data_IF_857648680760
#
_entry.id   IF_857648680760
#
_cell.length_a   1.000
_cell.length_b   1.000
_cell.length_c   1.000
_cell.angle_alpha   90.00
_cell.angle_beta   90.00
_cell.angle_gamma   90.00
#
_symmetry.space_group_name_H-M   'P 1'
#
loop_
_entity.id
_entity.type
_entity.pdbx_description
1 polymer ?
#
# COMPACT_ATOMS: atom_id res chain seq x y z
N UNK A 1 5.65 89.81 -39.84
CA UNK A 1 7.01 88.48 -39.36
C UNK A 1 7.34 89.02 -38.54
N UNK A 2 7.24 88.13 -37.22
CA UNK A 2 7.13 87.17 -36.91
C UNK A 2 6.57 86.28 -35.91
N UNK A 3 5.89 85.60 -36.11
CA UNK A 3 4.88 84.87 -34.95
C UNK A 3 5.48 84.08 -34.25
N UNK A 4 6.07 84.28 -33.00
CA UNK A 4 6.21 83.21 -31.88
C UNK A 4 4.93 82.51 -31.48
N UNK A 5 5.42 81.20 -31.61
CA UNK A 5 4.49 80.24 -31.59
C UNK A 5 5.06 79.67 -29.85
N UNK A 6 4.17 79.34 -29.46
CA UNK A 6 4.07 78.58 -28.01
C UNK A 6 4.39 77.51 -28.11
N UNK A 7 5.73 77.21 -27.04
CA UNK A 7 6.20 76.05 -26.90
C UNK A 7 4.96 75.06 -25.90
N UNK A 8 4.84 73.48 -27.07
CA UNK A 8 3.45 73.37 -26.32
C UNK A 8 4.47 71.94 -25.33
N UNK A 9 4.56 72.22 -24.11
CA UNK A 9 5.19 71.68 -23.12
C UNK A 9 4.76 69.67 -23.94
N UNK A 10 5.37 68.94 -23.86
CA UNK A 10 5.46 67.48 -24.20
C UNK A 10 4.34 66.54 -22.77
N UNK A 11 3.22 66.16 -23.16
CA UNK A 11 2.32 65.70 -22.22
C UNK A 11 3.33 64.77 -21.62
N UNK A 12 3.01 64.69 -20.61
CA UNK A 12 3.64 63.18 -19.13
C UNK A 12 3.65 62.20 -20.57
N UNK A 13 4.56 61.12 -20.55
CA UNK A 13 4.70 60.05 -20.54
C UNK A 13 3.48 59.37 -20.01
N UNK A 14 2.77 58.61 -20.79
CA UNK A 14 1.68 57.70 -20.05
C UNK A 14 2.66 56.53 -19.35
N UNK A 15 2.73 56.58 -18.10
CA UNK A 15 3.03 55.41 -17.37
C UNK A 15 2.26 54.23 -17.98
N UNK A 16 2.63 52.90 -18.37
CA UNK A 16 1.22 52.08 -18.10
C UNK A 16 0.90 51.57 -17.20
N UNK A 17 -0.41 51.81 -16.66
CA UNK A 17 -1.01 51.72 -15.19
C UNK A 17 -1.23 49.89 -15.13
N UNK A 18 0.03 49.38 -14.73
CA UNK A 18 0.16 48.44 -14.06
C UNK A 18 -1.10 48.18 -13.32
N UNK A 19 -2.13 47.18 -13.97
CA UNK A 19 -3.30 46.55 -13.69
C UNK A 19 -3.20 46.14 -11.89
N UNK A 20 -4.05 46.56 -11.42
CA UNK A 20 -4.04 45.39 -10.21
C UNK A 20 -4.18 43.92 -9.87
N UNK A 21 -3.25 43.08 -9.70
CA UNK A 21 -3.72 42.12 -9.44
C UNK A 21 -4.32 41.15 -10.45
N UNK A 22 -4.09 40.51 -11.75
CA UNK A 22 -4.92 39.92 -12.87
C UNK A 22 -4.14 37.98 -12.58
N UNK A 23 -4.34 37.84 -11.00
CA UNK A 23 -3.66 36.97 -10.30
C UNK A 23 -4.35 35.57 -10.17
N UNK A 24 -3.93 34.89 -10.82
CA UNK A 24 -4.55 33.34 -10.24
C UNK A 24 -5.32 33.26 -8.85
N UNK A 25 -6.77 33.00 -8.69
CA UNK A 25 -7.20 32.74 -7.45
C UNK A 25 -6.80 31.43 -6.92
N UNK A 26 -5.96 31.19 -6.61
CA UNK A 26 -4.84 29.64 -5.94
C UNK A 26 -5.94 29.51 -4.45
N UNK A 27 -6.68 30.37 -4.27
CA UNK A 27 -7.86 29.85 -3.12
C UNK A 27 -8.73 28.70 -3.19
N UNK A 28 -9.33 28.00 -4.36
CA UNK A 28 -10.18 26.87 -4.32
C UNK A 28 -9.20 25.49 -4.26
N UNK A 29 -7.88 25.57 -5.29
CA UNK A 29 -7.28 24.50 -4.76
C UNK A 29 -6.49 24.74 -3.93
N UNK A 30 -6.18 26.07 -2.93
CA UNK A 30 -5.87 25.57 -1.46
C UNK A 30 -6.87 24.95 -0.50
N UNK A 31 -7.66 25.20 -0.93
CA UNK A 31 -9.06 24.83 0.02
C UNK A 31 -9.32 23.57 -0.51
N UNK A 32 -9.23 22.48 -1.58
CA UNK A 32 -9.69 21.38 -1.72
C UNK A 32 -7.99 20.79 -1.08
N UNK A 33 -7.01 20.89 -1.03
CA UNK A 33 -5.99 20.45 -0.60
C UNK A 33 -6.06 20.40 0.84
N UNK A 34 -6.22 21.38 1.44
CA UNK A 34 -6.83 21.49 3.10
C UNK A 34 -7.79 20.51 3.41
N UNK A 35 -9.12 20.62 2.60
CA UNK A 35 -9.81 19.54 2.95
C UNK A 35 -9.85 17.87 3.03
N UNK A 36 -8.65 17.70 1.56
CA UNK A 36 -7.87 16.43 1.62
C UNK A 36 -7.11 16.00 2.58
N UNK A 37 -6.33 16.54 3.14
CA UNK A 37 -5.21 16.52 3.81
C UNK A 37 -6.06 16.59 5.49
N UNK A 38 -7.01 17.15 5.75
CA UNK A 38 -7.80 17.04 6.89
C UNK A 38 -8.69 15.85 7.34
N UNK A 39 -9.33 15.52 5.74
CA UNK A 39 -9.92 14.34 5.58
C UNK A 39 -9.32 12.89 5.87
N UNK A 40 -8.39 12.76 5.03
CA UNK A 40 -6.85 12.04 5.15
C UNK A 40 -6.40 11.85 6.80
N UNK A 41 -6.50 13.10 7.25
CA UNK A 41 -5.60 12.38 8.75
C UNK A 41 -6.71 12.25 9.75
N UNK A 42 -7.89 12.72 9.73
CA UNK A 42 -9.34 12.12 10.25
C UNK A 42 -9.37 10.27 10.23
N UNK A 43 -9.45 10.73 8.68
CA UNK A 43 -9.74 8.68 8.30
C UNK A 43 -8.37 7.91 8.70
N UNK A 44 -7.15 8.48 9.05
CA UNK A 44 -6.11 7.87 9.67
C UNK A 44 -6.40 7.41 10.92
N UNK A 45 -7.14 8.47 11.85
CA UNK A 45 -6.79 8.11 13.20
C UNK A 45 -8.52 7.56 13.79
N UNK A 46 -9.49 7.36 12.82
CA UNK A 46 -10.81 6.58 12.67
C UNK A 46 -10.99 5.39 13.14
N UNK A 47 -11.41 4.61 13.70
CA UNK A 47 -11.82 2.70 13.61
C UNK A 47 -12.64 3.26 12.63
N UNK A 48 -13.19 2.41 11.53
CA UNK A 48 -13.81 2.26 10.55
C UNK A 48 -13.66 0.62 9.88
N UNK A 49 -14.63 0.63 9.19
CA UNK A 49 -15.13 -0.54 8.33
C UNK A 49 -14.05 -0.90 7.07
N UNK A 50 -13.31 -1.81 7.17
CA UNK A 50 -11.99 -2.06 6.05
C UNK A 50 -12.64 -1.52 5.02
N UNK A 51 -13.49 -1.69 4.34
CA UNK A 51 -13.77 -1.21 3.03
C UNK A 51 -14.20 0.30 2.85
N UNK A 52 -14.70 0.62 4.04
CA UNK A 52 -14.89 2.16 4.03
C UNK A 52 -13.53 3.07 3.55
N UNK A 53 -12.17 2.49 4.15
CA UNK A 53 -11.06 3.19 4.79
C UNK A 53 -10.46 2.48 2.89
N UNK A 54 -10.57 1.60 2.42
CA UNK A 54 -10.20 1.28 1.40
C UNK A 54 -10.57 2.13 -0.15
N UNK A 55 -12.08 2.54 0.05
CA UNK A 55 -13.06 3.10 -0.62
C UNK A 55 -12.48 4.64 -0.64
N UNK A 56 -12.49 5.45 0.49
CA UNK A 56 -12.16 6.59 0.57
C UNK A 56 -10.27 6.50 -0.07
N UNK A 57 -9.56 5.63 0.56
CA UNK A 57 -7.97 5.57 -0.36
C UNK A 57 -8.21 5.75 -2.14
N UNK A 58 -8.80 5.01 -2.36
CA UNK A 58 -9.20 5.07 -4.17
C UNK A 58 -9.95 6.58 -4.75
N UNK A 59 -11.67 6.80 -4.01
CA UNK A 59 -11.90 7.44 -4.47
C UNK A 59 -11.31 9.32 -3.96
N UNK A 60 -10.87 9.74 -2.62
CA UNK A 60 -10.37 10.80 -2.23
C UNK A 60 -9.25 11.35 -3.44
N UNK A 61 -8.04 10.76 -3.74
CA UNK A 61 -7.04 11.12 -4.93
C UNK A 61 -7.83 11.41 -6.17
N UNK A 62 -9.07 10.36 -6.57
CA UNK A 62 -9.36 10.80 -7.82
C UNK A 62 -10.02 11.60 -7.57
N UNK A 63 -11.15 11.89 -7.22
CA UNK A 63 -11.85 13.48 -6.54
C UNK A 63 -10.90 14.53 -6.94
N UNK A 64 -10.25 14.66 -6.34
CA UNK A 64 -9.03 15.58 -6.15
C UNK A 64 -8.47 15.97 -7.79
N UNK A 65 -7.61 15.22 -8.51
CA UNK A 65 -7.08 15.16 -9.43
C UNK A 65 -8.61 15.57 -10.10
N UNK A 66 -9.67 15.22 -10.16
CA UNK A 66 -10.75 15.56 -11.24
C UNK A 66 -11.15 16.91 -10.64
N UNK A 67 -10.94 17.70 -9.46
CA UNK A 67 -11.63 18.58 -8.99
C UNK A 67 -9.96 19.62 -9.78
N UNK A 68 -8.90 19.11 -9.56
CA UNK A 68 -7.88 19.48 -10.27
C UNK A 68 -7.76 20.14 -11.87
N UNK A 69 -8.55 19.16 -12.69
CA UNK A 69 -8.10 19.31 -13.60
C UNK A 69 -9.33 20.38 -13.91
N UNK A 70 -10.80 20.04 -13.75
CA UNK A 70 -11.63 21.12 -13.62
C UNK A 70 -11.66 22.50 -13.34
N UNK A 71 -10.97 22.66 -12.21
CA UNK A 71 -10.19 24.26 -11.80
C UNK A 71 -9.23 24.74 -12.75
N UNK A 72 -8.38 24.12 -12.91
CA UNK A 72 -7.11 24.36 -13.68
C UNK A 72 -7.58 24.31 -14.99
N UNK A 73 -8.62 24.23 -16.15
CA UNK A 73 -8.91 24.18 -17.12
C UNK A 73 -9.90 25.23 -17.12
N UNK A 74 -11.02 25.62 -16.27
CA UNK A 74 -11.76 26.41 -16.51
C UNK A 74 -10.65 28.15 -15.88
N UNK A 75 -10.42 28.21 -15.09
CA UNK A 75 -9.40 28.87 -14.41
C UNK A 75 -9.07 29.88 -16.21
N UNK A 76 -9.72 30.78 -16.39
CA UNK A 76 -9.61 32.06 -17.70
C UNK A 76 -8.67 32.59 -17.21
N UNK A 77 -8.17 32.85 -15.98
CA UNK A 77 -7.08 33.71 -15.33
C UNK A 77 -5.62 33.69 -15.44
N UNK A 78 -5.74 32.13 -15.97
CA UNK A 78 -4.22 31.24 -16.35
C UNK A 78 -4.27 31.37 -17.99
N UNK A 79 -2.98 31.89 -18.25
CA UNK A 79 -2.96 31.98 -19.36
C UNK A 79 -2.80 30.30 -20.14
N UNK A 80 -3.70 30.42 -21.29
CA UNK A 80 -4.01 28.96 -22.19
C UNK A 80 -2.37 28.44 -21.86
N UNK A 81 -1.31 29.15 -22.58
CA UNK A 81 -0.21 28.46 -22.79
C UNK A 81 0.56 28.02 -21.14
N UNK A 82 0.25 28.73 -20.31
CA UNK A 82 0.74 28.25 -18.78
C UNK A 82 0.20 26.54 -18.37
N UNK A 83 -1.50 26.88 -18.97
CA UNK A 83 -2.05 25.68 -18.31
C UNK A 83 -1.70 24.44 -19.52
N UNK A 84 -1.48 24.35 -20.47
CA UNK A 84 -1.37 23.77 -21.20
C UNK A 84 0.17 22.89 -21.02
N UNK A 85 1.39 23.81 -20.61
CA UNK A 85 2.50 23.52 -20.15
C UNK A 85 1.99 22.54 -18.86
N UNK A 86 1.94 23.58 -17.73
CA UNK A 86 1.59 22.98 -16.49
C UNK A 86 1.09 21.47 -16.67
N UNK A 87 0.23 21.15 -17.41
CA UNK A 87 -0.55 19.80 -17.79
C UNK A 87 0.32 19.05 -17.98
N UNK A 88 1.01 19.15 -19.44
CA UNK A 88 1.99 18.55 -19.88
C UNK A 88 3.54 18.20 -19.18
N UNK A 89 3.97 18.71 -18.33
CA UNK A 89 5.15 18.61 -17.24
C UNK A 89 4.29 17.54 -16.48
N UNK A 90 3.13 17.73 -15.98
CA UNK A 90 2.79 17.08 -14.69
C UNK A 90 2.60 15.36 -15.65
N UNK A 91 2.17 15.44 -16.56
CA UNK A 91 1.85 14.03 -16.61
C UNK A 91 2.71 13.45 -17.63
N UNK A 92 3.86 13.99 -18.44
CA UNK A 92 5.16 13.67 -18.62
C UNK A 92 5.89 12.84 -18.10
N UNK A 93 6.26 14.07 -16.41
CA UNK A 93 6.54 13.81 -15.31
C UNK A 93 6.13 12.47 -14.71
N UNK A 94 4.61 11.91 -14.60
CA UNK A 94 4.53 10.59 -14.13
C UNK A 94 4.43 10.14 -15.10
N UNK A 95 4.62 9.80 -16.21
CA UNK A 95 4.87 8.75 -17.79
C UNK A 95 6.51 8.36 -17.68
N UNK A 96 7.08 9.94 -17.38
CA UNK A 96 8.50 9.01 -17.02
C UNK A 96 9.01 8.65 -15.57
N UNK A 97 8.42 8.88 -14.36
CA UNK A 97 8.48 8.20 -13.37
C UNK A 97 8.19 6.29 -13.22
N UNK A 98 6.94 6.32 -14.32
CA UNK A 98 6.54 4.85 -13.99
C UNK A 98 7.33 3.83 -14.07
N UNK A 99 8.27 4.28 -15.54
CA UNK A 99 9.01 3.07 -15.65
C UNK A 99 10.35 2.65 -14.56
N UNK A 100 10.56 3.64 -14.40
CA UNK A 100 11.71 3.95 -13.16
C UNK A 100 11.33 3.70 -11.81
N UNK A 101 9.55 3.50 -11.17
CA UNK A 101 9.62 3.39 -9.97
C UNK A 101 9.35 1.73 -9.86
N UNK A 102 9.79 1.73 -8.38
CA UNK A 102 9.68 0.25 -8.09
C UNK A 102 8.57 -0.65 -8.72
N UNK A 103 8.27 -1.89 -9.15
CA UNK A 103 7.17 -2.80 -10.03
C UNK A 103 6.61 -2.48 -9.08
N UNK A 104 6.44 -2.72 -7.79
CA UNK A 104 5.45 -3.23 -6.31
C UNK A 104 4.17 -1.54 -6.10
N UNK A 105 5.21 -0.62 -6.99
CA UNK A 105 4.17 0.99 -6.95
C UNK A 105 3.08 0.43 -7.77
N UNK A 106 3.74 0.22 -9.08
CA UNK A 106 2.67 0.11 -10.00
C UNK A 106 2.11 1.36 -10.66
N UNK A 107 1.13 1.12 -11.43
CA UNK A 107 0.09 2.76 -12.11
C UNK A 107 -0.47 2.94 -11.01
N UNK A 108 -1.45 2.74 -10.40
CA UNK A 108 -2.43 2.49 -9.51
C UNK A 108 -1.64 3.31 -8.17
N UNK A 109 -0.85 2.54 -7.79
CA UNK A 109 -0.57 2.96 -6.42
C UNK A 109 0.64 4.60 -6.97
N UNK A 110 1.02 4.79 -7.99
CA UNK A 110 1.86 5.80 -8.17
C UNK A 110 1.53 7.20 -8.01
N UNK A 111 -0.07 6.54 -9.11
CA UNK A 111 -0.97 7.63 -9.00
C UNK A 111 -2.00 7.60 -7.54
N UNK A 112 -2.42 6.88 -6.78
CA UNK A 112 -2.96 6.99 -5.90
C UNK A 112 -1.95 7.65 -4.60
N UNK A 113 -0.63 7.75 -4.33
CA UNK A 113 -0.03 7.96 -3.32
C UNK A 113 0.88 9.29 -3.91
N UNK A 114 0.82 9.36 -5.51
CA UNK A 114 1.98 10.77 -5.65
C UNK A 114 1.00 11.67 -6.13
N UNK A 115 -0.36 11.80 -6.98
CA UNK A 115 -0.61 12.99 -6.93
C UNK A 115 -1.37 13.81 -5.80
N UNK A 116 -1.49 13.28 -5.07
CA UNK A 116 -1.94 14.29 -3.85
C UNK A 116 -0.81 15.25 -3.90
N UNK A 117 0.69 14.48 -3.54
CA UNK A 117 1.76 14.91 -3.14
C UNK A 117 1.91 16.12 -4.22
N UNK A 118 2.39 15.33 -5.40
CA UNK A 118 2.70 16.41 -6.64
C UNK A 118 1.72 17.96 -6.85
N UNK A 119 0.36 18.08 -6.80
CA UNK A 119 -0.76 18.73 -6.80
C UNK A 119 -0.77 19.51 -5.93
N UNK A 120 -0.11 19.27 -4.33
CA UNK A 120 0.70 19.89 -2.85
C UNK A 120 1.34 20.77 -3.30
N UNK A 121 2.45 19.96 -3.69
CA UNK A 121 3.70 20.92 -4.61
C UNK A 121 3.32 21.79 -5.27
N UNK A 122 2.75 21.36 -6.29
CA UNK A 122 2.52 22.09 -7.37
C UNK A 122 1.67 23.84 -6.68
N UNK A 123 0.65 23.40 -6.34
CA UNK A 123 0.10 24.61 -5.35
C UNK A 123 0.74 25.68 -4.26
N UNK A 124 1.53 25.00 -3.69
CA UNK A 124 2.97 25.89 -3.10
C UNK A 124 3.86 26.36 -3.80
N UNK A 125 3.99 25.75 -4.91
CA UNK A 125 5.29 26.23 -5.80
C UNK A 125 4.35 27.64 -7.13
N UNK A 126 3.14 27.55 -7.12
CA UNK A 126 2.78 29.00 -7.86
C UNK A 126 2.33 29.78 -6.55
N UNK A 127 2.44 29.46 -5.38
CA UNK A 127 1.70 30.87 -4.10
C UNK A 127 3.24 30.83 -4.02
N UNK A 128 4.33 30.84 -3.61
CA UNK A 128 5.66 30.98 -3.32
C UNK A 128 6.26 31.99 -4.70
N UNK A 129 6.35 31.09 -6.05
CA UNK A 129 6.62 31.62 -7.16
C UNK A 129 5.87 33.41 -7.46
N UNK A 130 4.55 33.22 -6.81
CA UNK A 130 4.06 34.40 -7.70
C UNK A 130 4.97 35.73 -6.67
N UNK A 131 5.55 35.43 -5.77
CA UNK A 131 6.69 36.58 -4.80
C UNK A 131 7.73 36.93 -4.87
N UNK A 132 8.57 35.60 -5.24
CA UNK A 132 9.60 35.53 -4.77
C UNK A 132 10.71 35.63 -6.37
N UNK A 133 9.72 34.84 -7.36
CA UNK A 133 10.90 34.82 -8.52
C UNK A 133 9.68 34.66 -9.85
N UNK A 134 8.93 35.46 -10.41
CA UNK A 134 8.06 34.83 -11.54
C UNK A 134 8.99 34.60 -12.66
N UNK A 135 9.87 34.75 -12.94
CA UNK A 135 10.88 34.81 -14.04
C UNK A 135 11.30 32.99 -14.00
N UNK A 136 10.82 32.40 -12.52
CA UNK A 136 11.26 30.69 -12.32
C UNK A 136 10.11 30.14 -12.53
N UNK A 137 8.50 30.83 -12.99
CA UNK A 137 7.53 30.13 -12.84
C UNK A 137 7.51 28.56 -13.67
N UNK A 138 8.22 28.77 -15.06
CA UNK A 138 8.41 27.25 -15.96
C UNK A 138 9.28 26.51 -14.85
N UNK A 139 11.03 27.09 -15.13
CA UNK A 139 11.89 25.76 -14.65
C UNK A 139 11.63 25.34 -13.24
N UNK A 140 10.74 26.26 -12.21
CA UNK A 140 10.78 25.47 -11.00
C UNK A 140 9.38 24.33 -10.85
N UNK A 141 8.88 24.68 -12.27
CA UNK A 141 7.69 23.72 -12.27
C UNK A 141 7.85 22.45 -12.55
N UNK A 142 8.95 22.38 -13.16
CA UNK A 142 9.56 20.92 -13.48
C UNK A 142 10.18 20.58 -12.39
N UNK A 143 11.12 21.03 -12.06
CA UNK A 143 11.54 20.70 -10.54
C UNK A 143 10.86 20.19 -9.67
N UNK A 144 9.70 21.07 -9.47
CA UNK A 144 8.29 20.29 -8.85
C UNK A 144 8.06 19.18 -8.67
N UNK A 145 7.77 18.98 -10.41
CA UNK A 145 7.35 17.74 -10.54
C UNK A 145 8.51 16.40 -11.10
N UNK A 146 9.62 16.97 -11.08
CA UNK A 146 10.47 15.99 -11.10
C UNK A 146 11.12 15.87 -9.86
N UNK A 147 11.17 16.50 -9.05
CA UNK A 147 11.61 16.37 -7.42
C UNK A 147 10.05 15.20 -6.73
N UNK A 148 8.87 15.69 -6.90
CA UNK A 148 8.13 14.92 -6.52
C UNK A 148 7.47 13.55 -6.58
N UNK A 149 7.86 13.46 -8.32
CA UNK A 149 7.28 12.17 -8.99
C UNK A 149 8.82 10.96 -8.62
N UNK A 150 9.72 12.04 -8.54
CA UNK A 150 11.09 11.28 -8.05
C UNK A 150 11.51 11.23 -7.56
N UNK A 151 10.65 11.50 -5.73
CA UNK A 151 10.65 10.94 -4.79
C UNK A 151 10.25 9.38 -4.82
N UNK A 152 9.47 9.25 -5.31
CA UNK A 152 8.55 7.50 -5.61
C UNK A 152 9.66 6.85 -6.49
N UNK A 153 10.86 7.29 -6.73
CA UNK A 153 11.47 5.75 -7.26
C UNK A 153 12.49 5.73 -6.70
N UNK A 154 12.48 6.49 -5.01
CA UNK A 154 13.16 5.60 -3.99
C UNK A 154 12.81 4.74 -3.24
N UNK A 155 11.40 4.13 -3.25
CA UNK A 155 10.51 4.11 -2.12
C UNK A 155 10.48 2.64 -2.90
N UNK A 156 9.55 1.81 -2.50
CA UNK A 156 8.91 0.16 -2.64
C UNK A 156 7.76 0.08 -1.66
N UNK A 157 6.73 -0.71 -2.18
CA UNK A 157 5.39 -0.35 -1.60
C UNK A 157 5.44 -2.32 -0.96
N UNK A 158 5.00 -2.43 0.37
CA UNK A 158 5.23 -3.56 0.45
C UNK A 158 4.01 -4.29 1.27
N UNK A 159 2.96 -3.66 0.96
CA UNK A 159 1.39 -3.88 1.04
C UNK A 159 0.73 -2.99 1.89
N UNK A 160 -0.44 -3.08 2.47
CA UNK A 160 -0.83 -2.68 3.38
C UNK A 160 -1.29 -3.27 4.63
N UNK A 161 -0.70 -2.73 5.82
CA UNK A 161 -1.08 -3.12 7.02
C UNK A 161 -2.13 -3.63 7.52
N UNK A 162 -2.75 -3.86 9.22
CA UNK A 162 -4.00 -3.74 9.28
C UNK A 162 -4.65 -2.74 9.66
N UNK A 163 -4.26 -1.79 9.37
CA UNK A 163 -5.24 -0.54 9.03
C UNK A 163 -5.24 0.31 8.09
N UNK A 164 -4.73 -0.50 6.59
CA UNK A 164 -5.02 -0.48 5.40
C UNK A 164 -4.23 1.18 4.91
N UNK A 165 -2.99 1.00 6.26
CA UNK A 165 -1.78 1.93 5.55
C UNK A 165 -0.78 1.19 4.49
N UNK A 166 -0.61 2.32 3.49
CA UNK A 166 0.46 1.76 2.93
C UNK A 166 1.44 1.42 3.34
N UNK A 167 2.76 0.36 3.31
CA UNK A 167 3.54 0.47 4.34
C UNK A 167 4.78 0.67 3.27
N UNK A 168 5.77 1.81 3.15
CA UNK A 168 6.11 2.82 2.18
C UNK A 168 8.16 2.28 3.37
N UNK A 169 8.88 1.39 2.27
CA UNK A 169 10.11 1.19 2.92
C UNK A 169 11.02 1.96 1.47
N UNK A 170 12.10 1.93 1.89
CA UNK A 170 13.61 2.35 0.94
C UNK A 170 13.62 1.08 0.33
N UNK A 171 13.67 1.26 -1.22
CA UNK A 171 13.38 0.30 -1.89
C UNK A 171 14.79 -0.62 -2.22
N UNK A 172 16.01 -0.61 -1.30
CA UNK A 172 17.06 -0.84 -1.05
C UNK A 172 17.26 -1.63 0.53
N UNK A 173 16.01 -1.27 1.01
CA UNK A 173 16.49 -2.19 2.69
C UNK A 173 15.73 -3.45 2.48
N UNK A 174 16.56 -4.49 3.31
CA UNK A 174 16.20 -5.90 2.95
C UNK A 174 14.47 -5.78 3.37
N UNK A 175 13.79 -6.66 2.56
CA UNK A 175 12.28 -6.72 2.54
C UNK A 175 12.35 -7.54 4.01
N UNK A 176 10.94 -7.65 4.30
CA UNK A 176 10.61 -9.08 5.66
C UNK A 176 10.81 -10.41 5.08
N UNK A 177 10.50 -10.82 3.99
CA UNK A 177 10.97 -11.90 3.21
C UNK A 177 12.43 -12.03 3.28
N UNK A 178 13.45 -11.37 2.75
CA UNK A 178 14.50 -11.27 2.85
C UNK A 178 15.26 -11.94 4.06
N UNK A 179 14.84 -10.80 5.29
CA UNK A 179 15.06 -11.41 6.54
C UNK A 179 14.38 -12.81 6.87
N UNK A 180 13.60 -13.16 6.41
CA UNK A 180 12.56 -14.43 6.57
C UNK A 180 13.65 -15.30 6.12
N UNK A 181 13.83 -15.23 4.88
CA UNK A 181 14.47 -16.28 4.43
C UNK A 181 16.20 -16.33 4.64
N UNK A 182 16.51 -15.45 5.00
CA UNK A 182 18.00 -15.07 5.58
C UNK A 182 17.77 -16.24 6.90
N UNK A 183 16.95 -16.08 7.86
CA UNK A 183 16.23 -16.95 9.50
C UNK A 183 16.23 -17.76 9.07
N UNK A 184 15.57 -18.17 8.31
CA UNK A 184 15.34 -20.17 7.93
C UNK A 184 16.18 -20.72 6.98
N UNK A 185 17.12 -19.92 6.52
CA UNK A 185 18.13 -20.70 6.18
C UNK A 185 19.43 -20.80 6.76
N UNK A 186 19.07 -20.05 8.02
CA UNK A 186 19.82 -20.64 9.06
C UNK A 186 19.49 -21.40 9.90
N UNK A 187 18.24 -21.28 10.43
CA UNK A 187 17.65 -22.34 11.06
C UNK A 187 17.42 -23.78 10.49
N UNK A 188 18.06 -24.18 9.56
CA UNK A 188 17.69 -25.46 8.18
C UNK A 188 18.42 -27.13 9.24
N UNK A 189 18.52 -26.59 10.71
CA UNK A 189 18.57 -28.05 11.40
C UNK A 189 16.95 -28.55 11.78
N UNK A 190 16.60 -29.35 11.00
CA UNK A 190 15.54 -30.51 11.21
C UNK A 190 15.34 -31.40 12.21
N UNK A 191 14.65 -30.66 12.66
CA UNK A 191 13.56 -31.25 14.14
C UNK A 191 12.82 -32.08 13.35
N UNK A 192 12.98 -34.13 14.31
CA UNK A 192 12.20 -34.82 13.75
C UNK A 192 10.74 -34.88 13.73
N UNK A 193 9.83 -34.97 12.61
CA UNK A 193 8.30 -34.87 13.51
C UNK A 193 7.73 -35.43 14.56
N UNK A 194 6.78 -34.74 15.00
CA UNK A 194 6.57 -35.65 16.11
C UNK A 194 5.86 -36.98 15.27
N UNK A 195 6.23 -38.48 16.51
CA UNK A 195 5.56 -39.06 15.98
C UNK A 195 4.27 -39.73 16.86
N UNK A 196 3.19 -39.73 15.65
CA UNK A 196 1.54 -39.82 16.51
C UNK A 196 1.12 -38.96 15.42
N UNK A 197 -0.13 -39.30 15.63
CA UNK A 197 -1.83 -38.84 14.68
C UNK A 197 -2.01 -37.87 15.64
N UNK A 198 -2.18 -36.19 15.23
CA UNK A 198 -2.66 -35.15 15.54
C UNK A 198 -4.26 -35.09 16.08
N UNK A 199 -4.47 -34.90 17.22
CA UNK A 199 -6.22 -35.03 16.87
C UNK A 199 -7.00 -33.94 17.66
N UNK A 200 -7.46 -33.70 16.80
CA UNK A 200 -8.39 -32.24 18.15
C UNK A 200 -8.86 -32.26 19.23
N UNK A 201 -8.63 -31.47 19.93
CA UNK A 201 -8.94 -31.23 21.25
C UNK A 201 -9.94 -30.41 21.85
N UNK A 202 -10.85 -30.49 23.01
CA UNK A 202 -11.91 -28.98 23.11
C UNK A 202 -10.70 -27.79 23.46
N UNK A 203 -11.06 -26.53 23.08
CA UNK A 203 -10.62 -25.97 23.08
C UNK A 203 -9.15 -25.41 21.59
N UNK A 204 -8.86 -26.51 20.72
CA UNK A 204 -8.41 -26.40 19.60
C UNK A 204 -9.19 -25.13 18.50
N UNK A 205 -8.70 -24.64 17.99
CA UNK A 205 -9.20 -23.71 16.87
C UNK A 205 -8.39 -24.18 15.15
N UNK A 206 -9.61 -25.26 14.68
CA UNK A 206 -9.36 -26.28 13.94
C UNK A 206 -9.42 -25.35 12.56
N UNK A 207 -10.25 -24.51 12.33
CA UNK A 207 -10.29 -24.12 10.88
C UNK A 207 -10.59 -22.36 11.01
N UNK A 208 -10.97 -21.41 9.61
CA UNK A 208 -10.80 -20.24 10.08
C UNK A 208 -11.94 -20.11 10.62
N UNK A 209 -11.67 -18.50 11.55
CA UNK A 209 -12.54 -18.55 12.69
C UNK A 209 -13.34 -19.79 13.47
N UNK A 210 -12.79 -20.45 13.87
CA UNK A 210 -12.44 -21.50 14.71
C UNK A 210 -13.75 -22.51 14.34
N UNK A 211 -13.57 -24.01 15.22
CA UNK A 211 -15.10 -25.13 15.37
C UNK A 211 -15.99 -24.71 14.37
N UNK A 212 -16.34 -23.22 15.25
CA UNK A 212 -17.71 -22.71 14.66
C UNK A 212 -17.83 -21.73 13.93
N UNK A 213 -16.65 -21.51 12.96
CA UNK A 213 -16.44 -20.57 12.11
C UNK A 213 -17.13 -19.42 12.96
N UNK A 214 -17.61 -18.63 13.76
CA UNK A 214 -17.86 -17.31 15.00
C UNK A 214 -16.86 -16.54 15.02
N UNK A 215 -15.36 -16.58 15.04
CA UNK A 215 -14.73 -16.14 16.19
C UNK A 215 -14.36 -16.16 17.39
N UNK A 216 -15.30 -17.04 18.02
CA UNK A 216 -14.94 -16.64 19.19
C UNK A 216 -14.74 -17.85 20.28
N UNK A 217 -13.51 -17.64 20.78
CA UNK A 217 -13.16 -18.43 21.88
C UNK A 217 -13.71 -18.34 22.89
N UNK A 218 -14.30 -19.84 23.38
CA UNK A 218 -15.12 -19.83 25.12
C UNK A 218 -14.51 -20.94 25.94
N UNK A 219 -14.71 -20.33 27.50
CA UNK A 219 -14.37 -20.88 28.33
C UNK A 219 -12.94 -19.74 28.63
N UNK A 220 -12.39 -18.98 27.74
CA UNK A 220 -11.46 -18.19 28.40
C UNK A 220 -11.68 -17.01 28.55
N UNK A 221 -10.99 -15.92 29.63
CA UNK A 221 -10.88 -14.96 29.85
C UNK A 221 -9.34 -14.19 29.82
N UNK A 222 -9.34 -12.80 29.33
CA UNK A 222 -7.94 -12.59 28.86
C UNK A 222 -7.83 -11.11 29.96
N UNK A 223 -7.26 -10.68 30.57
CA UNK A 223 -6.77 -9.11 30.47
C UNK A 223 -7.11 -8.46 29.29
N UNK A 224 -7.86 -7.50 29.63
CA UNK A 224 -8.16 -6.39 28.93
C UNK A 224 -7.70 -4.99 28.90
N UNK A 225 -7.04 -4.65 30.25
CA UNK A 225 -6.65 -3.29 30.64
C UNK A 225 -5.13 -3.90 30.92
N UNK A 226 -4.65 -3.49 29.44
CA UNK A 226 -3.31 -3.69 29.19
C UNK A 226 -2.67 -2.59 29.93
N UNK A 227 -2.88 -1.46 30.17
CA UNK A 227 -2.23 -0.45 31.27
C UNK A 227 -1.72 -1.11 32.56
N UNK A 228 -2.61 -1.99 33.13
CA UNK A 228 -2.06 -3.01 34.38
C UNK A 228 -1.32 -3.65 34.50
N UNK A 229 -2.03 -4.49 33.78
CA UNK A 229 -1.71 -6.09 33.20
C UNK A 229 -1.19 -6.38 31.84
N UNK A 230 0.19 -5.53 31.06
CA UNK A 230 1.35 -5.72 29.73
C UNK A 230 1.08 -7.42 29.78
N UNK A 231 0.34 -7.98 28.38
CA UNK A 231 0.80 -9.30 27.79
C UNK A 231 2.32 -9.54 28.04
N UNK A 232 3.08 -10.63 28.26
CA UNK A 232 4.22 -11.01 28.29
C UNK A 232 4.62 -11.17 26.54
N UNK A 233 5.29 -11.09 26.06
CA UNK A 233 5.79 -11.52 24.86
C UNK A 233 6.60 -13.06 25.83
N UNK A 234 5.72 -14.24 24.62
CA UNK A 234 6.19 -15.64 25.20
C UNK A 234 7.25 -15.77 24.22
N UNK A 235 7.43 -16.01 23.33
CA UNK A 235 8.22 -15.94 21.53
C UNK A 235 7.68 -15.00 20.75
N UNK A 236 8.36 -15.02 19.62
CA UNK A 236 8.23 -14.38 18.46
C UNK A 236 8.94 -15.15 17.26
N UNK A 237 8.49 -15.30 16.05
CA UNK A 237 9.11 -15.65 14.65
C UNK A 237 8.83 -15.09 13.58
N UNK A 238 9.26 -15.25 12.85
CA UNK A 238 9.58 -14.59 11.67
C UNK A 238 8.72 -15.60 10.48
N UNK A 239 7.69 -15.04 9.93
CA UNK A 239 7.30 -15.75 8.72
C UNK A 239 7.25 -15.44 7.86
N UNK A 240 7.25 -15.99 6.33
CA UNK A 240 7.36 -15.49 4.96
C UNK A 240 6.01 -14.61 4.65
N UNK A 241 5.76 -13.56 3.67
CA UNK A 241 4.58 -12.77 3.56
C UNK A 241 3.35 -13.95 2.99
N UNK A 242 2.22 -13.55 3.98
CA UNK A 242 1.09 -14.06 4.07
C UNK A 242 -0.41 -13.32 4.32
N UNK A 243 -1.48 -14.10 3.96
CA UNK A 243 -2.99 -13.40 4.84
C UNK A 243 -3.84 -14.51 5.30
N UNK A 244 -3.18 -15.61 5.50
CA UNK A 244 -3.48 -17.12 5.70
C UNK A 244 -3.75 -16.53 7.57
N UNK A 245 -5.04 -16.78 8.19
CA UNK A 245 -5.10 -17.10 9.16
C UNK A 245 -4.13 -18.05 10.21
N UNK A 246 -4.24 -18.14 11.71
CA UNK A 246 -3.20 -19.44 12.19
C UNK A 246 -4.29 -20.10 12.40
N UNK A 247 -4.26 -21.14 12.93
CA UNK A 247 -5.07 -21.97 13.13
C UNK A 247 -4.33 -22.93 14.40
N UNK A 248 -5.07 -23.50 15.04
CA UNK A 248 -4.04 -24.34 16.77
C UNK A 248 -4.79 -25.67 16.89
N UNK A 249 -4.04 -26.68 16.60
CA UNK A 249 -4.10 -28.27 16.75
C UNK A 249 -3.36 -29.18 17.89
N UNK A 250 -3.67 -29.41 18.70
CA UNK A 250 -2.70 -30.47 19.79
C UNK A 250 -1.56 -29.79 19.88
N UNK A 251 -1.22 -28.80 20.08
CA UNK A 251 0.03 -28.10 19.91
C UNK A 251 0.53 -27.56 18.79
N UNK A 252 0.20 -27.65 18.58
CA UNK A 252 0.76 -27.37 17.01
C UNK A 252 0.07 -26.05 15.88
N UNK A 253 0.91 -25.23 15.55
CA UNK A 253 0.41 -23.92 15.30
C UNK A 253 0.78 -24.31 13.46
N UNK A 254 -0.64 -24.44 12.70
CA UNK A 254 -0.52 -24.13 11.04
C UNK A 254 -0.86 -23.04 10.18
N UNK A 255 -0.12 -22.63 9.26
CA UNK A 255 -0.97 -21.20 8.25
C UNK A 255 -0.22 -21.77 6.93
N UNK A 256 -0.60 -20.77 6.29
CA UNK A 256 0.56 -20.79 4.69
C UNK A 256 1.39 -19.38 4.84
N UNK A 257 2.25 -19.23 4.07
CA UNK A 257 2.77 -18.24 4.06
C UNK A 257 4.15 -18.58 2.76
N UNK A 258 4.54 -17.42 2.58
CA UNK A 258 5.22 -17.34 0.90
C UNK A 258 6.63 -17.65 1.41
N UNK A 259 7.39 -18.72 1.18
CA UNK A 259 9.02 -18.91 0.76
C UNK A 259 9.59 -18.66 -0.55
N UNK A 260 10.12 -17.46 -0.94
CA UNK A 260 10.53 -16.93 -1.88
C UNK A 260 10.15 -17.60 -3.07
N UNK A 261 10.20 -18.40 -4.08
CA UNK A 261 9.04 -19.15 -5.41
C UNK A 261 8.40 -20.22 -4.49
N UNK A 262 8.28 -20.23 -3.80
CA UNK A 262 7.32 -21.59 -3.24
C UNK A 262 6.02 -20.59 -2.31
N UNK A 263 4.92 -21.24 -2.70
CA UNK A 263 3.60 -21.58 -1.61
C UNK A 263 3.78 -22.41 -0.17
N UNK A 264 3.73 -22.37 0.50
CA UNK A 264 4.18 -23.38 2.01
C UNK A 264 2.92 -23.27 2.74
N UNK A 265 2.19 -24.21 3.35
CA UNK A 265 2.19 -24.84 4.36
C UNK A 265 2.84 -25.03 5.45
N UNK A 266 2.79 -24.24 6.11
CA UNK A 266 4.25 -24.37 7.93
C UNK A 266 3.25 -25.23 8.88
N UNK A 267 4.08 -25.75 9.63
CA UNK A 267 3.66 -26.45 11.07
C UNK A 267 4.66 -25.85 11.99
N UNK A 268 4.30 -24.82 12.85
CA UNK A 268 5.24 -24.48 14.87
C UNK A 268 4.89 -25.04 15.16
N UNK A 269 5.77 -25.24 16.30
CA UNK A 269 5.03 -25.81 17.92
C UNK A 269 4.73 -24.40 18.35
N UNK A 270 3.34 -24.53 18.90
CA UNK A 270 2.73 -23.23 19.24
C UNK A 270 3.85 -22.70 20.65
N UNK A 271 4.04 -23.81 21.16
CA UNK A 271 4.77 -22.94 22.99
C UNK A 271 6.05 -22.49 22.44
N UNK A 272 6.64 -23.03 21.57
CA UNK A 272 8.05 -22.01 21.40
C UNK A 272 8.11 -21.13 19.95
N UNK A 273 7.29 -21.60 18.88
CA UNK A 273 7.14 -21.08 17.58
C UNK A 273 8.72 -21.55 16.77
N UNK A 274 8.64 -22.29 17.55
CA UNK A 274 10.01 -23.45 16.14
C UNK A 274 9.20 -24.04 15.27
N UNK A 275 9.86 -24.05 14.17
CA UNK A 275 9.35 -25.03 12.92
C UNK A 275 9.18 -26.11 13.25
N UNK A 276 8.38 -27.01 12.71
CA UNK A 276 8.39 -28.68 12.93
C UNK A 276 8.44 -29.22 11.31
N UNK A 277 7.87 -28.73 10.86
CA UNK A 277 7.42 -29.16 9.25
C UNK A 277 6.91 -27.92 8.56
N UNK A 278 7.68 -27.98 7.04
CA UNK A 278 6.88 -27.00 6.14
C UNK A 278 6.55 -28.09 4.37
N UNK A 279 5.18 -28.03 4.00
CA UNK A 279 5.46 -28.46 2.60
C UNK A 279 5.54 -27.35 1.64
N UNK A 280 6.13 -27.49 0.67
CA UNK A 280 6.23 -26.47 -0.18
C UNK A 280 5.57 -26.89 -1.45
N UNK A 281 4.86 -26.06 -2.56
CA UNK A 281 4.34 -26.15 -3.61
C UNK A 281 5.13 -25.12 -4.78
N UNK A 282 5.45 -25.05 -5.94
CA UNK A 282 6.01 -24.47 -6.70
C UNK A 282 5.16 -22.92 -7.13
N UNK A 283 4.67 -22.15 -6.42
CA UNK A 283 3.91 -21.26 -6.51
C UNK A 283 4.51 -19.57 -5.88
N UNK A 284 4.09 -18.74 -6.89
CA UNK A 284 4.23 -17.43 -6.18
C UNK A 284 3.00 -16.37 -6.83
N UNK A 285 2.13 -15.66 -5.52
CA UNK A 285 1.28 -15.31 -5.54
C UNK A 285 1.31 -13.49 -5.85
N UNK A 286 1.40 -12.93 -5.86
CA UNK A 286 1.08 -11.24 -5.92
C UNK A 286 0.42 -10.63 -6.56
N UNK A 287 -0.27 -9.67 -5.58
CA UNK A 287 -1.21 -8.30 -6.60
C UNK A 287 -0.79 -7.21 -5.57
N UNK A 288 -1.40 -6.33 -6.32
CA UNK A 288 -0.84 -4.84 -6.22
C UNK A 288 -1.32 -4.24 -4.73
N UNK A 289 -2.63 -4.56 -3.96
CA UNK A 289 -3.55 -4.49 -2.93
C UNK A 289 -3.00 -4.97 -1.94
N UNK A 290 -2.52 -6.15 -1.93
CA UNK A 290 -2.75 -7.17 -0.55
C UNK A 290 -0.82 -7.81 -0.50
N UNK A 291 -0.31 -7.32 -1.85
CA UNK A 291 1.47 -7.87 -1.92
C UNK A 291 1.17 -9.59 -2.09
N UNK A 292 1.81 -10.52 -1.61
CA UNK A 292 2.63 -11.68 -2.02
C UNK A 292 1.89 -12.88 -0.51
N UNK A 293 1.70 -13.24 -1.69
CA UNK A 293 1.67 -14.80 -0.49
C UNK A 293 0.32 -15.51 -0.54
N UNK A 294 0.01 -16.39 0.03
CA UNK A 294 -1.33 -17.65 0.13
C UNK A 294 -2.37 -16.30 0.63
N UNK A 295 -3.87 -16.99 0.49
CA UNK A 295 -4.81 -16.16 1.17
C UNK A 295 -5.86 -16.77 2.11
N UNK A 296 -5.73 -18.26 1.51
CA UNK A 296 -6.81 -19.28 2.30
C UNK A 296 -6.32 -19.78 3.72
N UNK A 297 -6.48 -20.43 4.67
CA UNK A 297 -6.27 -20.64 6.09
C UNK A 297 -6.66 -22.02 6.29
N UNK A 298 -5.60 -23.07 6.29
CA UNK A 298 -5.57 -24.27 6.45
C UNK A 298 -7.03 -24.66 7.08
N UNK A 299 -7.75 -25.84 7.02
CA UNK A 299 -8.37 -26.68 7.72
C UNK A 299 -7.98 -28.33 7.95
N UNK A 300 -8.28 -28.51 8.95
CA UNK A 300 -8.17 -29.52 10.32
C UNK A 300 -9.23 -30.35 10.24
N UNK A 301 -8.89 -31.75 10.06
CA UNK A 301 -9.73 -32.82 10.02
C UNK A 301 -9.45 -34.33 9.85
N UNK A 302 -9.82 -34.79 10.92
CA UNK A 302 -8.96 -36.31 11.22
C UNK A 302 -7.79 -36.47 11.07
N UNK A 303 -7.08 -35.46 11.69
CA UNK A 303 -5.49 -35.89 11.64
C UNK A 303 -4.73 -35.66 9.93
N UNK A 304 -5.46 -34.27 9.38
CA UNK A 304 -5.51 -34.30 8.24
C UNK A 304 -5.57 -32.74 7.35
N UNK A 305 -4.72 -32.11 7.05
CA UNK A 305 -4.74 -30.81 6.62
C UNK A 305 -5.50 -30.38 5.08
N UNK A 306 -6.43 -29.78 4.76
CA UNK A 306 -7.06 -29.04 3.79
C UNK A 306 -6.49 -27.45 3.50
N UNK A 307 -6.09 -27.42 2.43
CA UNK A 307 -4.97 -25.88 1.98
C UNK A 307 -5.07 -25.83 0.69
N UNK A 308 -5.50 -24.64 0.16
CA UNK A 308 -5.53 -23.64 -0.88
C UNK A 308 -4.70 -22.53 -1.19
N UNK A 309 -3.73 -23.34 -1.99
CA UNK A 309 -2.79 -22.14 -2.08
C UNK A 309 -3.79 -21.10 -2.88
N UNK A 310 -2.94 -19.91 -3.00
CA UNK A 310 -3.31 -18.84 -3.91
C UNK A 310 -3.60 -18.83 -5.58
N UNK A 311 -2.36 -20.02 -6.06
CA UNK A 311 -2.55 -19.86 -7.41
C UNK A 311 -3.46 -21.33 -7.67
N UNK A 312 -4.17 -22.21 -7.00
CA UNK A 312 -4.80 -22.86 -7.03
C UNK A 312 -4.70 -24.30 -7.24
N UNK A 313 -3.43 -24.22 -5.91
CA UNK A 313 -3.12 -26.08 -5.65
C UNK A 313 -4.07 -26.52 -4.07
N UNK A 314 -4.93 -27.20 -4.36
CA UNK A 314 -5.25 -27.75 -3.22
C UNK A 314 -4.92 -29.16 -2.65
N UNK A 315 -4.67 -28.66 -1.58
CA UNK A 315 -3.90 -30.32 -0.97
C UNK A 315 -4.66 -30.71 0.21
N UNK A 316 -4.24 -32.15 0.03
CA UNK A 316 -4.64 -32.74 1.21
C UNK A 316 -3.33 -33.78 2.02
N UNK A 317 -2.96 -32.98 3.65
CA UNK A 317 -1.63 -33.18 3.79
C UNK A 317 -2.07 -33.81 5.31
N UNK A 318 -0.85 -34.90 5.64
CA UNK A 318 -0.97 -35.75 6.92
C UNK A 318 -0.69 -34.55 8.23
N UNK A 319 -1.56 -34.25 8.64
CA UNK A 319 -1.18 -32.67 9.92
C UNK A 319 0.35 -32.90 10.67
N UNK A 320 0.80 -33.98 10.85
CA UNK A 320 1.49 -34.57 11.91
C UNK A 320 3.34 -34.42 10.82
N UNK A 321 3.22 -34.53 9.50
CA UNK A 321 4.54 -34.84 8.86
C UNK A 321 4.49 -33.93 7.58
N UNK A 322 3.24 -33.22 7.19
CA UNK A 322 3.08 -32.51 6.20
C UNK A 322 2.96 -33.48 4.45
N UNK A 323 3.32 -34.12 4.95
CA UNK A 323 3.43 -35.44 3.53
C UNK A 323 1.99 -35.10 2.93
N UNK A 324 1.94 -34.93 1.50
CA UNK A 324 0.66 -35.43 0.57
C UNK A 324 0.30 -36.63 1.00
N UNK A 325 -1.07 -36.68 0.81
CA UNK A 325 -1.97 -37.75 0.21
C UNK A 325 -2.58 -37.52 -1.06
N UNK A 326 -2.60 -36.51 -0.96
CA UNK A 326 -2.94 -35.84 -2.59
C UNK A 326 -3.07 -34.12 -2.73
N UNK A 327 -2.60 -34.38 -4.34
CA UNK A 327 -2.88 -32.83 -4.46
C UNK A 327 -3.71 -32.79 -6.04
N UNK A 328 -4.38 -31.09 -5.71
CA UNK A 328 -4.71 -30.68 -7.55
C UNK A 328 -4.82 -29.49 -7.83
N UNK A 329 -5.05 -29.40 -8.75
CA UNK A 329 -4.44 -28.05 -9.39
C UNK A 329 -6.32 -27.61 -9.98
N UNK A 330 -6.71 -26.73 -8.95
CA UNK A 330 -8.40 -26.98 -9.38
C UNK A 330 -8.34 -25.56 -10.28
N UNK A 331 -7.38 -24.62 -10.66
CA UNK A 331 -7.30 -23.84 -11.98
C UNK A 331 -7.55 -24.95 -13.31
N UNK A 332 -6.45 -25.73 -13.16
CA UNK A 332 -6.39 -25.89 -14.41
C UNK A 332 -7.81 -27.42 -14.46
N UNK A 333 -8.48 -28.10 -13.35
CA UNK A 333 -9.06 -29.23 -13.35
C UNK A 333 -10.49 -28.33 -14.13
N UNK A 334 -10.63 -26.38 -13.81
CA UNK A 334 -11.85 -25.65 -13.77
C UNK A 334 -11.34 -25.40 -15.29
N UNK A 335 -10.46 -25.35 -15.93
CA UNK A 335 -10.06 -24.46 -17.22
C UNK A 335 -10.00 -23.17 -16.49
N UNK A 336 -9.35 -22.54 -15.83
CA UNK A 336 -9.86 -21.06 -15.28
C UNK A 336 -8.43 -20.74 -15.17
N UNK A 337 -8.26 -19.29 -15.10
CA UNK A 337 -6.92 -18.45 -14.35
C UNK A 337 -6.91 -17.97 -13.13
N UNK A 338 -5.70 -18.04 -12.40
CA UNK A 338 -5.85 -17.13 -11.06
C UNK A 338 -6.10 -15.79 -11.98
N UNK A 339 -6.90 -15.25 -11.09
CA UNK A 339 -7.00 -13.90 -11.20
C UNK A 339 -6.23 -12.61 -10.98
#
# INVERSE_FOLDING_TARGET
>A
MSVETPAVAPAPARTPWRRPDQRSRLWPAVVALAVYWAATLIMGRTEKPYFVGFLFGLLAPTLLALFFLGWWWLSRRIRLADRVYGFVVVVAGGLLALPLAHPSIGIFGLWMMAMPVVLTAWVVWMAVVKYWAPGWYRPGAVLVAVVTWGSFLFVRHDGLNSDLRAELHWRWSPTAEDLFLEERTAQHDSHPPAAGTLVARPGDWTEFRGPDRDGVIRGASIATDWAKAPPRLVWRHRVGPAWSSVIVVDGRLFTQEQHGDQEAVVCYDAGTGQEVWSHEDPARFWESVSGAGPRATPTFVEGRLYTLGATGRLNCLDAATGTPHWSRDIAADAGAKPP
#
